data_IF_276850604608
#
_entry.id   IF_276850604608
#
_cell.length_a   1.000
_cell.length_b   1.000
_cell.length_c   1.000
_cell.angle_alpha   90.00
_cell.angle_beta   90.00
_cell.angle_gamma   90.00
#
_symmetry.space_group_name_H-M   'P 1'
#
loop_
_entity.id
_entity.type
_entity.pdbx_description
1 polymer ?
#
# COMPACT_ATOMS: atom_id res chain seq x y z
N UNK A 1 -24.06 -20.48 -15.79
CA UNK A 1 -23.00 -21.63 -15.89
C UNK A 1 -22.48 -21.52 -14.30
N UNK A 2 -22.81 -21.98 -13.41
CA UNK A 2 -21.91 -22.08 -11.93
C UNK A 2 -20.51 -22.25 -11.89
N UNK A 3 -19.62 -21.06 -11.37
CA UNK A 3 -17.99 -21.50 -11.14
C UNK A 3 -18.16 -22.14 -10.95
N UNK A 4 -17.04 -23.24 -10.76
CA UNK A 4 -16.60 -24.35 -10.00
C UNK A 4 -16.01 -23.64 -8.58
N UNK A 5 -16.40 -24.22 -7.25
CA UNK A 5 -15.59 -23.33 -6.52
C UNK A 5 -14.99 -24.39 -6.27
N UNK A 6 -13.37 -23.75 -6.93
CA UNK A 6 -11.98 -23.34 -6.89
C UNK A 6 -11.41 -23.89 -5.42
N UNK A 7 -11.14 -25.37 -4.41
CA UNK A 7 -10.47 -25.16 -3.41
C UNK A 7 -9.12 -24.25 -2.98
N UNK A 8 -9.43 -23.44 -2.66
CA UNK A 8 -8.21 -22.87 -2.18
C UNK A 8 -7.30 -23.55 -1.47
N UNK A 9 -6.15 -24.09 -1.91
CA UNK A 9 -5.64 -24.52 -1.14
C UNK A 9 -4.62 -24.01 0.23
N UNK A 10 -5.90 -24.87 1.50
CA UNK A 10 -5.64 -24.40 2.96
C UNK A 10 -4.31 -24.12 3.22
N UNK A 11 -3.34 -24.54 2.71
CA UNK A 11 -1.75 -24.13 3.03
C UNK A 11 -1.30 -22.76 2.94
N UNK A 12 -2.05 -22.55 1.52
CA UNK A 12 -1.35 -21.16 1.01
C UNK A 12 -2.44 -20.00 2.07
N UNK A 13 -3.29 -20.33 1.98
CA UNK A 13 -4.09 -19.52 3.46
C UNK A 13 -4.45 -19.13 4.86
N UNK A 14 -3.91 -20.53 5.53
CA UNK A 14 -2.55 -20.45 6.51
C UNK A 14 -1.29 -19.55 6.27
N UNK A 15 -0.49 -19.73 5.15
CA UNK A 15 0.83 -18.93 5.45
C UNK A 15 0.27 -17.28 5.27
N UNK A 16 -0.89 -17.15 4.76
CA UNK A 16 -1.04 -16.24 4.56
C UNK A 16 -1.58 -15.10 5.67
N UNK A 17 -2.51 -15.58 6.73
CA UNK A 17 -2.42 -15.43 7.70
C UNK A 17 -1.29 -15.34 9.05
N UNK A 18 -0.30 -15.86 8.76
CA UNK A 18 0.47 -15.71 9.66
C UNK A 18 1.69 -14.78 9.19
N UNK A 19 2.06 -14.42 7.77
CA UNK A 19 2.19 -13.79 7.28
C UNK A 19 1.44 -12.40 7.72
N UNK A 20 0.70 -11.80 7.29
CA UNK A 20 -0.18 -10.74 8.07
C UNK A 20 -0.21 -10.66 9.74
N UNK A 21 -0.14 -11.46 10.47
CA UNK A 21 0.23 -11.85 11.60
C UNK A 21 1.36 -11.13 12.31
N UNK A 22 2.46 -11.60 11.41
CA UNK A 22 4.35 -11.30 11.45
C UNK A 22 4.10 -9.80 11.38
N UNK A 23 4.09 -9.19 10.52
CA UNK A 23 3.54 -8.14 9.74
C UNK A 23 2.87 -7.24 10.63
N UNK A 24 1.63 -7.50 11.41
CA UNK A 24 1.00 -7.15 12.98
C UNK A 24 2.05 -6.37 14.10
N UNK A 25 2.98 -7.52 13.86
CA UNK A 25 4.10 -7.16 15.13
C UNK A 25 4.53 -6.39 15.60
N UNK A 26 4.67 -5.04 14.06
CA UNK A 26 5.47 -3.66 14.23
C UNK A 26 4.85 -2.79 14.83
N UNK A 27 4.87 -2.61 15.97
CA UNK A 27 3.84 -1.71 17.34
C UNK A 27 3.42 -0.56 16.04
N UNK A 28 2.64 -0.23 15.95
CA UNK A 28 1.53 1.15 15.63
C UNK A 28 2.01 2.17 17.13
N UNK A 29 1.89 3.18 15.95
CA UNK A 29 2.94 4.29 17.36
C UNK A 29 1.50 4.65 18.05
N UNK A 30 1.06 5.18 18.80
CA UNK A 30 0.30 5.39 20.17
C UNK A 30 -0.51 6.28 19.75
N UNK A 31 -1.90 6.47 20.57
CA UNK A 31 -3.13 6.89 20.81
C UNK A 31 -3.43 8.02 20.03
N UNK A 32 -2.73 8.99 19.44
CA UNK A 32 -2.84 10.11 18.97
C UNK A 32 -3.44 10.34 17.60
N UNK A 33 -4.07 8.75 16.62
CA UNK A 33 -4.36 9.34 15.60
C UNK A 33 -5.39 8.11 15.37
N UNK A 34 -6.16 8.03 15.77
CA UNK A 34 -7.24 6.83 15.76
C UNK A 34 -8.10 7.25 14.73
N UNK A 35 -8.32 9.22 14.36
CA UNK A 35 -9.08 9.30 13.04
C UNK A 35 -7.96 9.19 11.97
N UNK A 36 -6.39 9.26 11.62
CA UNK A 36 -5.99 9.29 10.81
C UNK A 36 -6.23 7.50 10.45
N UNK A 37 -5.75 6.77 11.45
CA UNK A 37 -6.56 5.13 11.01
C UNK A 37 -7.32 5.24 10.16
N UNK A 38 -8.32 5.47 10.47
CA UNK A 38 -9.66 5.56 10.19
C UNK A 38 -9.78 5.80 9.15
N UNK A 39 -9.37 7.23 8.65
CA UNK A 39 -9.37 7.96 7.53
C UNK A 39 -8.38 7.14 6.42
N UNK A 40 -7.30 6.68 6.77
CA UNK A 40 -6.10 5.24 6.27
C UNK A 40 -6.81 4.35 5.79
N UNK A 41 -7.40 3.85 6.55
CA UNK A 41 -8.55 2.30 6.39
C UNK A 41 -9.07 2.82 5.05
N UNK A 42 -10.14 3.97 5.23
CA UNK A 42 -11.08 4.39 4.07
C UNK A 42 -10.43 4.95 2.72
N UNK A 43 -9.02 5.26 3.15
CA UNK A 43 -8.49 5.68 1.53
C UNK A 43 -7.65 4.09 1.25
N UNK A 44 -7.75 3.40 1.89
CA UNK A 44 -6.80 1.86 1.15
C UNK A 44 -7.56 1.70 -0.26
N UNK A 45 -8.97 1.51 -0.83
CA UNK A 45 -9.15 0.82 -1.50
C UNK A 45 -8.41 1.77 -2.71
N UNK A 46 -8.75 3.40 -2.49
CA UNK A 46 -7.97 4.07 -3.44
C UNK A 46 -6.64 4.62 -3.76
N UNK A 47 -6.10 3.98 -2.83
CA UNK A 47 -4.37 4.62 -2.66
C UNK A 47 -3.89 3.11 -3.28
N UNK A 48 -4.45 2.02 -3.31
CA UNK A 48 -3.93 0.27 -3.95
C UNK A 48 -4.29 0.32 -5.21
N UNK A 49 -5.56 1.05 -5.42
CA UNK A 49 -6.08 1.08 -6.63
C UNK A 49 -5.22 2.00 -7.70
N UNK A 50 -4.59 3.13 -7.21
CA UNK A 50 -3.51 3.47 -8.27
C UNK A 50 -1.78 2.74 -7.95
N UNK A 51 -1.49 2.62 -6.94
CA UNK A 51 -0.60 1.54 -7.26
C UNK A 51 -0.59 0.29 -8.16
N UNK A 52 -1.77 -0.31 -7.76
CA UNK A 52 -2.01 -1.34 -8.88
C UNK A 52 -1.44 -0.90 -10.22
N UNK A 53 -2.71 0.01 -10.87
CA UNK A 53 -2.25 0.74 -12.33
C UNK A 53 -0.56 1.55 -12.70
N UNK A 54 -0.52 2.17 -11.62
CA UNK A 54 0.79 2.48 -11.87
C UNK A 54 1.67 1.16 -12.21
N UNK A 55 2.22 0.14 -10.69
CA UNK A 55 2.86 -0.85 -11.30
C UNK A 55 2.79 -1.74 -12.30
N UNK A 56 1.20 -1.55 -12.42
CA UNK A 56 1.02 -2.63 -13.71
C UNK A 56 1.63 -1.71 -15.25
N UNK A 57 1.15 -0.60 -15.39
CA UNK A 57 2.23 0.15 -16.23
C UNK A 57 3.46 0.43 -16.47
N UNK A 58 4.16 0.46 -15.54
CA UNK A 58 5.47 0.05 -15.18
C UNK A 58 6.39 -1.02 -15.55
N UNK A 59 5.38 -2.35 -15.45
CA UNK A 59 5.29 -3.31 -16.10
C UNK A 59 5.23 -3.47 -17.45
N UNK A 60 4.34 -2.86 -18.19
CA UNK A 60 4.20 -2.46 -19.21
C UNK A 60 4.89 -1.97 -19.95
N UNK A 61 5.95 -0.87 -19.66
CA UNK A 61 7.13 0.09 -19.74
C UNK A 61 7.89 -1.01 -20.25
N UNK A 62 8.25 -1.18 -18.83
CA UNK A 62 9.43 -2.62 -18.60
C UNK A 62 9.77 -4.24 -19.75
N UNK A 63 8.24 -4.39 -20.25
CA UNK A 63 8.40 -5.44 -20.90
C UNK A 63 7.51 -5.18 -22.71
N UNK A 64 7.69 -4.20 -22.59
CA UNK A 64 6.88 -3.41 -23.90
C UNK A 64 8.30 -3.45 -24.91
N UNK A 65 8.95 -3.02 -24.37
CA UNK A 65 10.15 -3.31 -25.74
C UNK A 65 10.96 -4.84 -25.75
N UNK A 66 10.13 -5.87 -25.04
CA UNK A 66 10.76 -7.36 -25.67
C UNK A 66 9.42 -7.83 -26.25
N UNK A 67 9.66 -7.78 -27.78
CA UNK A 67 8.80 -8.22 -28.41
C UNK A 67 8.32 -9.63 -28.66
N UNK A 68 8.40 -10.40 -27.53
CA UNK A 68 7.68 -11.62 -27.34
C UNK A 68 6.92 -12.12 -25.89
N UNK A 69 6.88 -10.84 -25.19
CA UNK A 69 5.81 -10.61 -24.21
C UNK A 69 4.63 -10.16 -24.72
N UNK A 70 4.17 -9.96 -25.81
CA UNK A 70 3.27 -9.39 -26.45
C UNK A 70 1.24 -10.02 -26.41
N UNK A 71 2.00 -11.33 -25.94
CA UNK A 71 0.03 -11.93 -26.07
C UNK A 71 -0.33 -12.31 -24.55
N UNK A 72 0.45 -12.55 -23.74
CA UNK A 72 0.05 -12.20 -22.35
C UNK A 72 -0.24 -10.89 -21.64
N UNK A 73 0.61 -10.09 -21.98
CA UNK A 73 0.80 -8.64 -21.95
C UNK A 73 -0.60 -7.69 -21.98
N UNK A 74 -0.89 -8.09 -23.49
CA UNK A 74 -1.89 -7.47 -24.53
C UNK A 74 -3.34 -7.71 -23.94
N UNK A 75 -3.12 -9.22 -23.50
CA UNK A 75 -5.06 -8.97 -22.68
C UNK A 75 -5.12 -8.43 -20.96
N UNK A 76 -3.84 -8.14 -20.61
CA UNK A 76 -4.13 -7.37 -18.95
C UNK A 76 -3.97 -5.92 -19.44
N UNK A 77 -3.66 -5.37 -20.89
CA UNK A 77 -3.09 -3.96 -20.75
C UNK A 77 -4.48 -3.25 -21.89
N UNK A 78 -5.01 -3.85 -22.33
CA UNK A 78 -6.52 -3.18 -23.17
C UNK A 78 -7.34 -2.36 -22.01
N UNK A 79 -7.47 -2.77 -21.36
CA UNK A 79 -8.05 -1.85 -20.11
C UNK A 79 -7.78 -1.56 -18.79
N UNK A 80 -7.32 -0.13 -18.29
CA UNK A 80 -6.63 0.13 -17.18
C UNK A 80 -7.90 -0.36 -15.95
N UNK A 81 -9.38 -0.64 -16.54
CA UNK A 81 -10.19 -0.63 -15.30
C UNK A 81 -10.32 -2.19 -14.57
N UNK A 82 -9.17 -2.72 -15.29
CA UNK A 82 -9.02 -4.45 -14.31
C UNK A 82 -8.11 -4.08 -13.54
N UNK A 83 -6.95 -3.54 -13.67
CA UNK A 83 -5.57 -3.78 -12.63
C UNK A 83 -6.65 -2.48 -11.56
N UNK A 84 -7.02 -1.69 -12.22
CA UNK A 84 -7.57 -0.70 -10.67
C UNK A 84 -8.85 -1.28 -9.82
N UNK A 85 -9.52 -2.17 -10.65
CA UNK A 85 -10.71 -3.30 -9.85
C UNK A 85 -9.81 -4.42 -9.16
N UNK A 86 -8.37 -4.68 -9.36
CA UNK A 86 -8.06 -5.87 -8.57
C UNK A 86 -7.36 -4.82 -7.27
N UNK A 87 -6.79 -3.75 -7.40
CA UNK A 87 -5.97 -2.93 -6.96
C UNK A 87 -7.54 -2.47 -5.25
N UNK A 88 -8.21 -2.15 -6.07
CA UNK A 88 -9.51 -1.73 -4.82
C UNK A 88 -10.06 -2.85 -4.47
N UNK A 89 -10.55 -4.05 -4.96
CA UNK A 89 -10.88 -5.26 -4.27
C UNK A 89 -10.06 -5.43 -2.81
N UNK A 90 -8.50 -5.72 -3.39
CA UNK A 90 -7.40 -6.18 -2.47
C UNK A 90 -7.67 -5.12 -1.41
N UNK A 91 -7.54 -3.69 -2.01
CA UNK A 91 -7.55 -2.77 -0.90
C UNK A 91 -8.63 -2.63 0.25
N UNK A 92 -10.15 -2.92 -0.24
CA UNK A 92 -11.35 -2.91 0.70
C UNK A 92 -10.89 -4.20 1.73
N UNK A 93 -10.26 -5.35 0.92
CA UNK A 93 -10.15 -6.39 2.09
C UNK A 93 -9.02 -6.47 3.02
N UNK A 94 -7.83 -5.46 2.91
CA UNK A 94 -7.16 -4.63 3.76
C UNK A 94 -7.98 -3.97 4.25
N UNK A 95 -8.48 -2.82 4.24
CA UNK A 95 -9.31 -1.93 4.67
C UNK A 95 -10.47 -3.01 6.02
N UNK A 96 -10.82 -3.43 5.40
CA UNK A 96 -11.78 -4.27 6.71
C UNK A 96 -10.69 -5.29 7.42
N UNK A 97 -9.92 -5.60 7.05
CA UNK A 97 -8.61 -6.21 8.31
C UNK A 97 -8.23 -5.03 9.56
N UNK A 98 -7.38 -3.76 8.43
CA UNK A 98 -7.40 -2.80 9.11
C UNK A 98 -8.61 -2.65 10.48
N UNK A 99 -9.79 -2.01 9.80
CA UNK A 99 -10.78 -1.81 11.04
C UNK A 99 -11.07 -2.55 11.65
N UNK A 100 -11.26 -4.29 11.29
CA UNK A 100 -11.57 -5.37 12.60
C UNK A 100 -10.20 -4.86 13.64
N UNK A 101 -8.92 -4.94 13.47
CA UNK A 101 -7.69 -4.73 14.49
C UNK A 101 -8.44 -3.36 15.22
N UNK A 102 -8.25 -2.27 14.66
CA UNK A 102 -8.73 -1.20 15.55
C UNK A 102 -10.22 -1.35 16.50
N UNK A 103 -10.60 -2.01 16.27
CA UNK A 103 -12.14 -2.44 16.64
C UNK A 103 -12.05 -3.38 17.82
N UNK A 104 -10.90 -4.20 17.84
CA UNK A 104 -10.30 -5.73 19.07
C UNK A 104 -9.60 -4.65 19.50
N UNK A 105 -9.13 -3.97 18.94
CA UNK A 105 -8.03 -3.29 20.02
C UNK A 105 -8.62 -2.42 21.04
N UNK A 106 -10.08 -1.15 20.65
CA UNK A 106 -10.58 -0.47 21.32
C UNK A 106 -11.06 -1.34 22.57
N UNK A 107 -11.82 -2.21 22.38
CA UNK A 107 -11.94 -2.84 23.28
C UNK A 107 -11.28 -3.35 24.56
N UNK A 108 -9.84 -3.23 24.17
CA UNK A 108 -8.81 -3.62 25.03
C UNK A 108 -8.36 -2.43 25.97
N UNK A 109 -8.68 -1.07 25.24
CA UNK A 109 -8.62 -0.30 26.12
C UNK A 109 -9.40 0.41 27.07
N UNK A 110 -11.17 0.12 26.82
CA UNK A 110 -12.10 0.02 28.00
C UNK A 110 -11.63 -1.32 29.22
N UNK A 111 -11.16 -1.62 28.91
CA UNK A 111 -10.73 -2.68 29.82
C UNK A 111 -9.54 -2.60 30.82
N UNK A 112 -8.15 -1.64 30.49
CA UNK A 112 -7.47 -0.61 31.45
C UNK A 112 -7.51 -0.66 32.33
N UNK A 113 -7.98 -0.42 33.48
CA UNK A 113 -8.04 0.83 34.41
C UNK A 113 -7.29 1.74 33.95
N UNK A 114 -7.38 3.12 34.36
CA UNK A 114 -6.68 4.41 34.23
C UNK A 114 -5.03 3.93 35.26
N UNK A 115 -4.34 3.63 34.63
CA UNK A 115 -2.77 4.03 35.54
C UNK A 115 -2.73 5.12 35.76
N UNK A 116 -2.66 5.76 36.81
CA UNK A 116 -2.04 7.50 36.87
C UNK A 116 -1.10 7.81 36.42
N UNK A 117 -1.32 8.84 35.31
CA UNK A 117 0.16 9.10 33.96
C UNK A 117 0.71 9.97 35.13
N UNK A 118 1.99 9.14 35.85
CA UNK A 118 2.74 9.85 36.32
C UNK A 118 4.56 9.31 35.59
N UNK A 119 4.30 9.39 34.29
CA UNK A 119 5.13 9.12 33.26
C UNK A 119 5.49 11.26 33.13
N UNK A 120 6.59 11.56 33.41
CA UNK A 120 7.34 12.66 33.34
C UNK A 120 7.30 13.24 31.48
N UNK A 121 6.79 13.97 30.92
CA UNK A 121 6.91 14.35 29.92
C UNK A 121 8.45 14.45 29.58
N UNK A 122 8.70 13.70 28.41
CA UNK A 122 9.58 13.15 27.23
C UNK A 122 9.06 14.02 26.08
N UNK A 123 9.30 15.63 26.33
CA UNK A 123 9.18 16.53 25.59
C UNK A 123 9.82 16.19 24.32
N UNK A 124 10.13 15.55 23.29
CA UNK A 124 10.99 15.56 22.16
C UNK A 124 11.64 17.11 22.36
N UNK A 125 12.66 16.99 22.04
CA UNK A 125 13.33 18.29 21.67
C UNK A 125 13.36 18.26 20.49
N UNK A 126 13.14 19.19 20.21
CA UNK A 126 12.44 19.86 18.58
C UNK A 126 13.85 20.25 17.58
N UNK A 127 14.98 20.09 17.84
CA UNK A 127 16.01 19.55 17.26
C UNK A 127 16.92 18.16 16.43
N UNK A 128 16.23 16.90 16.68
CA UNK A 128 16.64 15.82 16.20
C UNK A 128 15.63 15.38 15.07
N UNK A 129 14.29 15.91 14.61
CA UNK A 129 13.30 15.90 14.34
C UNK A 129 14.00 15.61 12.72
N UNK A 130 14.93 16.08 12.21
CA UNK A 130 14.96 15.59 10.73
C UNK A 130 15.59 14.52 10.33
N UNK A 131 16.56 13.73 11.16
CA UNK A 131 17.11 12.93 11.42
C UNK A 131 16.69 11.53 11.41
N UNK A 132 15.89 11.58 12.38
CA UNK A 132 14.88 9.99 12.82
C UNK A 132 13.86 10.10 11.43
N UNK A 133 13.15 10.90 10.66
CA UNK A 133 12.53 10.90 9.50
C UNK A 133 13.36 10.27 8.33
N UNK A 134 14.63 10.35 8.55
CA UNK A 134 14.89 9.80 7.06
C UNK A 134 15.30 8.22 7.14
N UNK A 135 15.60 7.75 8.44
CA UNK A 135 15.57 6.82 8.88
C UNK A 135 14.17 6.00 8.43
N UNK A 136 13.50 6.92 9.06
CA UNK A 136 12.20 5.68 9.27
C UNK A 136 11.15 5.84 7.88
N UNK A 137 11.71 6.23 6.97
CA UNK A 137 10.96 6.60 5.25
C UNK A 137 11.37 5.26 5.01
N UNK A 138 12.53 4.84 4.69
CA UNK A 138 12.18 3.43 4.45
C UNK A 138 11.72 2.14 4.79
N UNK A 139 11.40 2.01 5.70
CA UNK A 139 10.87 1.44 6.45
C UNK A 139 9.16 1.04 6.01
N UNK A 140 8.53 2.10 6.13
CA UNK A 140 7.56 3.12 5.81
C UNK A 140 7.26 2.38 4.27
N UNK A 141 7.93 2.65 3.29
CA UNK A 141 7.94 2.53 1.94
C UNK A 141 7.97 0.50 1.53
N UNK A 142 8.51 -0.10 2.62
CA UNK A 142 9.00 -1.71 2.40
C UNK A 142 7.34 -2.30 2.90
N UNK A 143 7.01 -1.38 4.34
CA UNK A 143 5.63 -1.62 4.56
C UNK A 143 4.66 -1.35 3.72
N UNK A 144 4.29 -0.27 2.73
CA UNK A 144 3.38 -0.11 1.53
C UNK A 144 3.58 -1.30 0.63
N UNK A 145 4.75 -1.21 0.27
CA UNK A 145 5.35 -2.10 -0.79
C UNK A 145 4.47 -4.17 -0.37
N UNK A 146 5.11 -4.32 0.54
CA UNK A 146 4.37 -5.51 0.93
C UNK A 146 3.24 -5.37 1.21
N UNK A 147 2.28 -4.60 1.68
CA UNK A 147 0.60 -4.02 2.02
C UNK A 147 -0.13 -4.43 0.60
N UNK A 148 0.72 -3.78 -0.29
CA UNK A 148 0.11 -3.62 -1.99
C UNK A 148 0.26 -4.55 -2.86
N UNK A 149 1.48 -5.67 -2.52
CA UNK A 149 1.21 -6.70 -3.03
C UNK A 149 0.69 -7.39 -2.61
N UNK A 150 0.39 -7.48 -1.06
CA UNK A 150 -0.84 -8.26 -0.42
C UNK A 150 -2.06 -8.04 -1.42
N UNK A 151 -2.44 -6.55 -0.92
CA UNK A 151 -4.02 -6.26 -1.34
C UNK A 151 -3.81 -6.86 -2.89
N UNK A 152 -2.71 -7.06 -3.76
CA UNK A 152 -3.03 -7.06 -5.65
C UNK A 152 -3.39 -8.90 -5.57
N UNK A 153 -2.43 -9.36 -4.56
CA UNK A 153 -2.65 -10.94 -4.75
C UNK A 153 -4.36 -11.02 -3.86
N UNK A 154 -4.61 -10.78 -3.09
CA UNK A 154 -6.50 -10.88 -2.51
C UNK A 154 -7.09 -10.42 -3.61
N UNK A 155 -6.98 -9.09 -4.64
CA UNK A 155 -7.60 -8.95 -5.82
C UNK A 155 -7.67 -9.21 -6.76
N UNK A 156 -6.74 -10.20 -7.24
CA UNK A 156 -6.53 -11.14 -7.82
C UNK A 156 -7.07 -12.38 -7.55
N UNK A 157 -7.23 -13.23 -6.77
CA UNK A 157 -8.42 -13.95 -6.06
C UNK A 157 -9.61 -13.67 -6.18
N UNK A 158 -9.98 -12.57 -5.63
CA UNK A 158 -11.55 -11.91 -5.59
C UNK A 158 -12.01 -11.76 -7.22
N UNK A 159 -11.54 -11.26 -8.14
CA UNK A 159 -11.91 -10.91 -9.30
C UNK A 159 -11.41 -12.42 -10.12
N UNK A 160 -10.96 -13.67 -10.00
CA UNK A 160 -11.18 -14.68 -10.15
C UNK A 160 -9.68 -15.39 -11.42
N UNK A 161 -8.70 -14.55 -11.17
CA UNK A 161 -7.37 -14.93 -11.79
C UNK A 161 -7.02 -16.29 -11.33
N UNK A 162 -6.82 -17.30 -12.04
CA UNK A 162 -6.53 -18.60 -11.69
C UNK A 162 -5.16 -18.93 -11.97
N UNK A 163 -4.62 -18.32 -12.99
CA UNK A 163 -3.39 -18.61 -13.62
C UNK A 163 -2.53 -18.63 -12.19
N UNK A 164 -1.13 -18.98 -11.83
CA UNK A 164 -0.45 -18.66 -10.67
C UNK A 164 0.64 -17.62 -11.80
N UNK A 165 0.98 -17.51 -12.82
CA UNK A 165 1.65 -16.53 -13.22
C UNK A 165 0.90 -15.27 -13.60
N UNK A 166 -0.45 -14.73 -13.91
CA UNK A 166 -1.13 -13.66 -13.32
C UNK A 166 -0.79 -12.67 -12.30
N UNK A 167 -1.18 -13.81 -11.39
CA UNK A 167 -1.29 -13.61 -9.86
C UNK A 167 -0.11 -13.26 -9.64
N UNK A 168 0.99 -13.66 -9.97
CA UNK A 168 2.86 -13.20 -9.46
C UNK A 168 2.70 -11.96 -10.20
N UNK A 169 2.47 -11.88 -11.38
CA UNK A 169 2.51 -10.41 -12.28
C UNK A 169 1.61 -9.20 -11.73
N UNK A 170 0.86 -9.73 -11.35
CA UNK A 170 -0.28 -8.32 -10.44
C UNK A 170 0.55 -8.50 -8.73
N UNK A 171 0.88 -9.05 -8.43
CA UNK A 171 1.30 -9.08 -7.12
C UNK A 171 2.97 -7.97 -7.15
N UNK A 172 3.68 -8.49 -8.53
CA UNK A 172 4.99 -7.85 -8.57
C UNK A 172 4.51 -6.02 -8.90
N UNK A 173 3.28 -5.83 -10.28
CA UNK A 173 2.72 -4.80 -10.16
C UNK A 173 2.39 -3.92 -8.66
N UNK A 174 1.66 -4.32 -7.98
CA UNK A 174 1.05 -4.27 -6.76
C UNK A 174 2.43 -3.93 -5.68
N UNK A 175 3.79 -4.23 -5.72
CA UNK A 175 4.81 -3.79 -5.39
C UNK A 175 5.29 -2.55 -5.46
N UNK A 176 5.59 -2.80 -7.22
CA UNK A 176 6.22 -2.00 -7.81
C UNK A 176 5.64 -0.28 -7.68
N UNK A 177 3.88 -0.53 -7.33
CA UNK A 177 3.25 0.69 -7.43
C UNK A 177 3.93 2.18 -6.59
N UNK A 178 3.79 1.60 -4.90
CA UNK A 178 4.37 2.09 -4.81
C UNK A 178 5.50 3.18 -4.58
N UNK A 179 6.70 2.38 -5.19
CA UNK A 179 8.06 2.32 -5.61
C UNK A 179 7.54 4.01 -6.98
N UNK A 180 7.06 3.08 -7.59
CA UNK A 180 6.92 4.56 -8.75
C UNK A 180 5.67 5.61 -8.35
N UNK A 181 4.88 5.11 -7.77
CA UNK A 181 4.33 6.60 -7.00
C UNK A 181 5.29 7.77 -6.30
N UNK A 182 5.95 6.92 -5.74
CA UNK A 182 6.85 8.05 -4.75
C UNK A 182 8.26 8.76 -5.54
N UNK A 183 8.59 7.58 -6.54
CA UNK A 183 9.26 8.46 -7.60
C UNK A 183 9.00 9.73 -8.53
N UNK A 184 7.36 9.65 -8.59
CA UNK A 184 6.51 10.29 -9.74
C UNK A 184 6.38 11.66 -8.59
N UNK A 185 5.77 11.35 -7.49
CA UNK A 185 5.55 12.47 -6.50
C UNK A 185 6.91 13.54 -6.02
N UNK A 186 7.82 12.83 -5.94
CA UNK A 186 9.04 13.42 -5.57
C UNK A 186 9.83 14.31 -6.94
N UNK A 187 9.52 13.83 -7.91
CA UNK A 187 9.73 14.36 -9.38
C UNK A 187 8.40 15.50 -9.60
N UNK A 188 7.78 15.79 -9.21
CA UNK A 188 6.70 16.88 -9.33
C UNK A 188 6.84 17.76 -8.34
N UNK A 189 7.28 17.22 -7.19
CA UNK A 189 7.41 18.24 -6.28
C UNK A 189 8.70 18.83 -6.28
N UNK A 190 9.86 18.35 -6.64
CA UNK A 190 11.01 18.90 -7.67
C UNK A 190 10.64 19.93 -8.52
N UNK A 191 9.63 19.46 -9.99
CA UNK A 191 9.61 20.55 -10.53
C UNK A 191 9.19 21.88 -10.24
N UNK A 192 8.08 21.71 -9.40
CA UNK A 192 7.05 22.54 -9.00
C UNK A 192 8.32 23.76 -7.99
N UNK A 193 9.03 22.89 -7.34
CA UNK A 193 10.27 23.87 -6.48
C UNK A 193 10.98 24.35 -7.28
N UNK A 194 11.63 24.19 -8.70
CA UNK A 194 12.23 24.64 -9.61
C UNK A 194 11.86 25.55 -10.73
N UNK A 195 10.41 25.80 -10.45
CA UNK A 195 9.70 26.54 -11.66
C UNK A 195 9.25 28.15 -10.12
N UNK A 196 8.86 27.97 -9.15
CA UNK A 196 9.24 28.49 -8.26
C UNK A 196 10.14 29.17 -7.75
N UNK A 197 11.25 28.80 -8.09
CA UNK A 197 12.63 29.35 -7.57
C UNK A 197 12.91 30.03 -9.07
N UNK A 198 12.87 29.58 -10.18
CA UNK A 198 12.60 30.29 -11.51
C UNK A 198 11.84 31.81 -11.02
N UNK A 199 10.92 31.52 -11.45
CA UNK A 199 9.95 32.74 -11.11
C UNK A 199 10.04 33.71 -10.00
N UNK A 200 10.36 33.25 -8.98
CA UNK A 200 11.58 34.26 -7.56
C UNK A 200 12.48 34.54 -8.47
N UNK A 201 13.59 34.18 -9.38
CA UNK A 201 14.19 34.82 -9.83
C UNK A 201 14.43 35.76 -11.02
N UNK A 202 13.20 35.85 -11.44
CA UNK A 202 13.08 36.45 -12.84
C UNK A 202 12.13 37.74 -12.18
N UNK A 203 11.91 37.53 -11.16
CA UNK A 203 10.73 39.07 -10.48
C UNK A 203 11.63 39.75 -9.90
N UNK A 204 12.91 39.48 -9.31
CA UNK A 204 14.05 40.31 -8.71
C UNK A 204 14.86 41.06 -9.61
N UNK A 205 14.82 40.31 -11.01
CA UNK A 205 15.39 41.78 -12.20
C UNK A 205 14.16 43.15 -12.41
#
# INVERSE_FOLDING_TARGET
MPIPAGDIPLPTFVCFIRLLSIMNSSKFPSFSNHFYSIVEAILSPVKYCLFQVLGTQMILLILGETHHAHSVVHKVATSLAEPARIGAVGGIGLAIFYLSQIMLQSRQWHRSPAEPLDDPLLLPNSDSNLTVTLSAAPWILIKETVYSAVASLIGAYVVGRTEFRDRMLLSIAGALGPIVFLVLMFGLLGILIGVAWALRRLMRW
#
